data_IF_110326086026
#
_entry.id   IF_110326086026
#
_cell.length_a   1.000
_cell.length_b   1.000
_cell.length_c   1.000
_cell.angle_alpha   90.00
_cell.angle_beta   90.00
_cell.angle_gamma   90.00
#
_symmetry.space_group_name_H-M   'P 1'
#
loop_
_entity.id
_entity.type
_entity.pdbx_description
1 polymer ?
#
# COMPACT_ATOMS: atom_id res chain seq x y z
N UNK A 1 10.22 -1.98 -5.19
CA UNK A 1 11.62 -1.87 -4.72
C UNK A 1 12.32 -0.33 -5.48
N UNK A 2 12.23 -0.38 -6.40
CA UNK A 2 12.71 1.28 -7.56
C UNK A 2 13.51 2.03 -6.62
N UNK A 3 12.63 2.80 -5.73
CA UNK A 3 12.89 4.03 -5.38
C UNK A 3 14.09 3.74 -3.67
N UNK A 4 13.88 2.32 -3.44
CA UNK A 4 14.90 1.72 -2.05
C UNK A 4 16.48 1.54 -2.85
N UNK A 5 16.24 1.24 -4.05
CA UNK A 5 17.54 0.37 -4.84
C UNK A 5 18.82 1.20 -4.55
N UNK A 6 18.33 2.60 -4.56
CA UNK A 6 19.11 4.10 -4.89
C UNK A 6 19.80 4.00 -3.21
N UNK A 7 19.45 3.32 -2.09
CA UNK A 7 19.53 3.68 -0.69
C UNK A 7 19.93 2.39 0.10
N UNK A 8 20.09 1.20 -0.67
CA UNK A 8 20.72 -0.33 -0.18
C UNK A 8 21.65 -0.33 0.38
N UNK A 9 23.08 0.54 0.02
CA UNK A 9 24.09 0.66 0.64
C UNK A 9 24.54 1.66 1.91
N UNK A 10 22.94 3.01 2.10
CA UNK A 10 22.98 3.73 3.02
C UNK A 10 22.58 3.74 4.06
N UNK A 11 23.54 2.50 5.20
CA UNK A 11 23.07 2.49 6.56
C UNK A 11 22.55 3.74 7.46
N UNK A 12 22.75 4.69 6.97
CA UNK A 12 22.08 5.91 7.50
C UNK A 12 20.56 5.93 7.14
N UNK A 13 20.00 5.50 6.11
CA UNK A 13 18.78 5.71 5.46
C UNK A 13 17.72 4.75 5.63
N UNK A 14 16.95 4.66 6.75
CA UNK A 14 15.80 3.76 6.95
C UNK A 14 14.93 3.41 5.80
N UNK A 15 14.58 1.92 5.26
CA UNK A 15 13.98 1.78 4.52
C UNK A 15 12.69 1.36 4.92
N UNK A 16 11.41 1.63 4.52
CA UNK A 16 9.95 1.15 4.77
C UNK A 16 9.20 1.10 3.85
N UNK A 17 8.53 -0.71 3.76
CA UNK A 17 7.05 -0.90 3.11
C UNK A 17 6.12 -0.81 3.24
N UNK A 18 4.93 -0.86 3.04
CA UNK A 18 3.90 -1.01 3.64
C UNK A 18 2.72 -1.49 2.69
N UNK A 19 2.34 -3.19 3.07
CA UNK A 19 1.20 -3.49 2.92
C UNK A 19 -0.24 -3.22 2.64
N UNK A 20 -1.03 -3.90 2.04
CA UNK A 20 -2.49 -3.42 2.10
C UNK A 20 -2.85 -3.94 2.97
N UNK A 21 -3.51 -3.38 4.14
CA UNK A 21 -4.34 -4.11 5.52
C UNK A 21 -5.60 -4.69 4.97
N UNK A 22 -6.02 -3.97 4.16
CA UNK A 22 -7.80 -4.42 4.53
C UNK A 22 -8.56 -3.93 5.27
N UNK A 23 -8.94 -4.96 6.11
CA UNK A 23 -9.85 -4.98 7.24
C UNK A 23 -9.53 -4.97 8.13
N UNK A 24 -7.39 -5.25 8.30
CA UNK A 24 -6.90 -5.53 9.31
C UNK A 24 -6.35 -7.29 9.16
N UNK A 25 -5.15 -7.61 9.61
CA UNK A 25 -4.44 -8.53 9.95
C UNK A 25 -5.36 -9.57 10.41
N UNK A 26 -6.29 -9.64 11.51
CA UNK A 26 -7.49 -10.28 12.35
C UNK A 26 -8.73 -10.92 11.64
N UNK A 27 -8.80 -9.92 10.50
CA UNK A 27 -9.94 -10.18 9.65
C UNK A 27 -10.48 -11.17 8.34
N UNK A 28 -8.59 -11.49 8.16
CA UNK A 28 -8.45 -12.56 6.62
C UNK A 28 -8.84 -12.10 5.96
N UNK A 29 -9.24 -10.73 5.35
CA UNK A 29 -9.14 -9.81 4.22
C UNK A 29 -8.15 -8.85 4.22
N UNK A 30 -7.37 -9.24 3.96
CA UNK A 30 -6.34 -8.22 4.04
C UNK A 30 -5.11 -8.90 2.30
N UNK A 31 -4.11 -7.84 2.23
CA UNK A 31 -3.09 -8.86 1.65
C UNK A 31 -1.78 -8.43 2.21
N UNK A 32 -1.64 -8.60 3.79
CA UNK A 32 -0.80 -8.86 4.35
C UNK A 32 0.43 -9.59 4.29
N UNK A 33 1.52 -10.14 3.81
CA UNK A 33 2.28 -10.67 3.92
C UNK A 33 3.45 -11.08 4.69
N UNK A 34 3.95 -9.98 5.36
CA UNK A 34 4.96 -10.27 6.55
C UNK A 34 4.73 -9.82 7.91
N UNK A 35 3.19 -9.73 7.93
CA UNK A 35 3.44 -9.45 9.51
C UNK A 35 3.11 -11.20 10.18
N UNK A 36 3.20 -11.14 11.55
CA UNK A 36 3.42 -12.48 12.02
C UNK A 36 2.18 -13.57 11.84
N UNK A 37 1.74 -14.53 11.40
CA UNK A 37 0.59 -15.23 11.80
C UNK A 37 -0.48 -15.09 10.71
N UNK A 38 0.44 -14.04 9.41
CA UNK A 38 -0.07 -13.67 8.08
C UNK A 38 0.04 -14.85 6.98
N UNK A 39 1.71 -14.24 6.32
CA UNK A 39 2.04 -14.88 5.07
C UNK A 39 3.18 -16.10 5.60
N UNK A 40 3.46 -17.19 4.60
CA UNK A 40 4.57 -17.60 4.71
C UNK A 40 5.33 -17.96 3.27
N UNK A 41 7.02 -18.22 3.49
CA UNK A 41 7.29 -18.71 2.83
C UNK A 41 6.70 -20.05 1.69
N UNK A 42 6.36 -19.55 0.67
CA UNK A 42 6.45 -20.79 -0.35
C UNK A 42 7.11 -20.16 -1.77
N UNK A 43 5.92 -21.00 -2.66
CA UNK A 43 6.65 -20.91 -4.34
C UNK A 43 5.32 -20.72 -4.67
N UNK A 44 4.94 -19.23 -5.57
CA UNK A 44 4.32 -18.79 -6.05
C UNK A 44 4.81 -18.14 -7.73
N UNK A 45 3.98 -18.50 -8.42
CA UNK A 45 3.66 -17.64 -10.13
C UNK A 45 5.03 -17.99 -10.34
N UNK A 46 6.01 -18.74 -10.35
CA UNK A 46 7.62 -19.11 -10.55
C UNK A 46 9.09 -18.68 -9.72
N UNK A 47 8.49 -17.99 -8.40
CA UNK A 47 9.56 -17.81 -7.54
C UNK A 47 9.49 -18.34 -6.63
N UNK A 48 10.41 -18.41 -5.31
CA UNK A 48 9.84 -18.81 -4.10
C UNK A 48 10.32 -17.34 -3.20
N UNK A 49 9.02 -17.06 -2.81
CA UNK A 49 8.93 -15.71 -2.09
C UNK A 49 7.79 -15.71 -0.77
N UNK A 50 7.82 -14.77 0.12
CA UNK A 50 6.41 -14.60 1.15
C UNK A 50 5.18 -15.08 0.45
N UNK A 51 4.05 -15.76 0.62
CA UNK A 51 2.62 -15.57 -0.16
C UNK A 51 2.15 -15.90 1.02
N UNK A 52 0.44 -15.29 0.75
CA UNK A 52 -0.63 -16.00 1.54
C UNK A 52 -1.01 -16.91 1.18
N UNK A 53 -0.95 -17.94 1.80
CA UNK A 53 -1.47 -19.71 1.59
C UNK A 53 -2.25 -20.52 2.89
N UNK A 54 -2.63 -21.21 2.82
CA UNK A 54 -2.83 -22.63 4.10
C UNK A 54 -2.33 -23.46 3.64
N UNK A 55 -2.24 -24.11 4.94
CA UNK A 55 -1.71 -25.39 5.44
C UNK A 55 -1.66 -26.62 4.01
N UNK A 56 -2.09 -26.32 2.93
CA UNK A 56 -2.33 -27.20 1.96
C UNK A 56 -1.17 -26.76 1.02
N UNK A 57 -0.96 -25.48 0.88
CA UNK A 57 -0.19 -24.80 -0.47
C UNK A 57 -1.11 -23.91 -0.92
N UNK A 58 -2.52 -23.83 -0.36
CA UNK A 58 -3.20 -23.27 -1.50
C UNK A 58 -3.13 -21.69 -1.07
N UNK A 59 -3.54 -20.92 -2.13
CA UNK A 59 -3.45 -19.64 -2.04
C UNK A 59 -4.87 -19.15 -1.16
N UNK A 60 -4.66 -17.83 -0.57
CA UNK A 60 -5.66 -17.94 -0.28
C UNK A 60 -6.11 -16.33 -0.78
N UNK A 61 -7.31 -16.09 -0.82
CA UNK A 61 -8.01 -14.82 -1.61
C UNK A 61 -7.57 -13.85 -0.46
N UNK A 62 -7.34 -12.40 -1.37
CA UNK A 62 -6.76 -11.21 -0.44
C UNK A 62 -8.18 -10.13 -1.32
N UNK A 63 -7.52 -9.60 0.19
CA UNK A 63 -8.78 -8.42 -0.19
C UNK A 63 -7.64 -6.67 0.27
N UNK A 64 -8.04 -5.61 -0.63
CA UNK A 64 -7.26 -4.43 -0.08
C UNK A 64 -8.80 -3.43 -0.93
N UNK A 65 -8.87 -2.02 -1.23
CA UNK A 65 -9.25 -1.26 -1.21
C UNK A 65 -9.04 -0.72 -2.28
N UNK A 66 -7.46 -0.93 -2.55
CA UNK A 66 -6.52 -0.48 -3.74
C UNK A 66 -6.57 -1.87 -4.58
N UNK A 67 -6.92 -1.90 -5.65
CA UNK A 67 -6.46 -2.67 -6.83
C UNK A 67 -5.22 -3.23 -6.88
N UNK A 68 -4.18 -2.20 -7.15
CA UNK A 68 -3.06 -2.41 -7.14
C UNK A 68 -2.12 -3.17 -6.16
N UNK A 69 -2.90 -3.31 -4.89
CA UNK A 69 -1.97 -3.72 -4.12
C UNK A 69 -2.82 -5.23 -3.48
N UNK A 70 -3.88 -5.31 -3.99
CA UNK A 70 -4.45 -7.24 -3.82
C UNK A 70 -4.17 -8.20 -4.74
N UNK A 71 -2.76 -8.40 -3.82
CA UNK A 71 -2.10 -9.63 -4.35
C UNK A 71 -1.44 -10.51 -3.01
N UNK A 72 -1.27 -11.74 -3.44
CA UNK A 72 -1.22 -12.78 -2.12
C UNK A 72 -0.05 -13.15 -1.79
N UNK A 73 0.79 -12.58 -3.45
CA UNK A 73 3.19 -12.89 -2.38
C UNK A 73 3.68 -11.48 -3.29
N UNK A 74 5.13 -11.78 -3.12
CA UNK A 74 5.66 -10.17 -2.89
C UNK A 74 7.01 -10.78 -3.79
N UNK A 75 7.28 -9.64 -4.86
CA UNK A 75 8.91 -10.06 -5.50
C UNK A 75 10.05 -10.69 -4.46
N UNK A 76 10.71 -11.67 -4.65
CA UNK A 76 11.35 -12.77 -3.97
C UNK A 76 12.71 -11.09 -3.20
N UNK A 77 13.20 -10.61 -3.97
CA UNK A 77 13.77 -9.21 -3.26
C UNK A 77 13.34 -8.65 -2.29
N UNK A 78 12.16 -8.07 -2.24
CA UNK A 78 11.51 -7.72 -0.86
C UNK A 78 11.90 -8.89 0.57
N UNK A 79 11.48 -10.03 0.27
CA UNK A 79 11.46 -11.35 0.80
C UNK A 79 12.58 -11.22 1.91
N UNK A 80 14.13 -11.16 0.43
CA UNK A 80 15.11 -11.21 1.09
C UNK A 80 15.42 -9.87 1.77
N UNK A 81 15.19 -8.93 1.39
CA UNK A 81 15.50 -7.29 2.10
C UNK A 81 15.03 -7.81 3.74
N UNK A 82 13.65 -8.23 3.66
CA UNK A 82 13.10 -7.95 5.55
C UNK A 82 13.93 -9.33 5.86
N UNK A 83 14.27 -10.27 5.59
CA UNK A 83 15.07 -11.64 6.11
C UNK A 83 16.53 -11.02 6.58
N UNK A 84 16.79 -10.26 5.88
CA UNK A 84 18.74 -9.78 6.28
C UNK A 84 18.31 -8.41 7.35
N UNK A 85 17.12 -8.25 7.32
CA UNK A 85 16.76 -6.77 8.12
C UNK A 85 16.75 -5.84 7.56
N UNK A 86 17.25 -5.68 6.10
CA UNK A 86 17.37 -4.44 5.51
C UNK A 86 16.14 -3.00 5.29
N UNK A 87 15.15 -3.67 5.59
CA UNK A 87 13.93 -2.85 5.11
C UNK A 87 12.64 -3.52 6.32
N UNK A 88 12.21 -2.53 7.07
CA UNK A 88 10.86 -2.78 7.57
C UNK A 88 10.03 -2.68 7.09
N UNK A 89 9.38 -4.23 7.36
CA UNK A 89 7.81 -4.09 6.37
C UNK A 89 6.88 -3.93 7.60
N UNK A 90 5.47 -3.07 7.00
CA UNK A 90 4.52 -2.76 7.89
C UNK A 90 3.00 -3.09 7.05
N UNK A 91 2.01 -2.58 7.46
CA UNK A 91 0.84 -2.53 6.87
C UNK A 91 -0.22 -1.00 7.35
N UNK A 92 -0.84 -0.47 6.20
CA UNK A 92 -1.72 0.46 6.27
C UNK A 92 -3.23 -0.69 6.02
N UNK A 93 -4.05 -0.46 6.72
CA UNK A 93 -5.38 -0.37 6.62
C UNK A 93 -5.97 0.34 5.40
N UNK A 94 -7.56 -0.38 5.03
CA UNK A 94 -8.17 0.80 4.15
C UNK A 94 -8.26 1.94 4.37
N UNK A 95 -8.92 2.46 5.64
CA UNK A 95 -9.22 3.26 7.25
C UNK A 95 -7.94 3.89 6.38
N UNK A 96 -6.67 3.89 7.39
CA UNK A 96 -5.63 4.55 7.31
C UNK A 96 -5.27 5.24 5.87
N UNK A 97 -5.28 4.61 4.76
CA UNK A 97 -5.10 4.99 3.51
C UNK A 97 -6.04 5.45 2.77
N UNK A 98 -6.97 5.36 3.23
CA UNK A 98 -8.33 6.75 2.95
C UNK A 98 -8.20 7.48 3.61
N UNK A 99 -7.66 7.86 4.46
CA UNK A 99 -7.63 8.79 5.58
C UNK A 99 -6.47 9.36 5.07
N UNK A 100 -5.44 9.36 4.70
CA UNK A 100 -4.03 9.61 3.89
C UNK A 100 -4.40 10.52 3.04
N UNK A 101 -5.37 9.68 1.77
CA UNK A 101 -5.57 10.26 0.70
C UNK A 101 -6.51 11.41 0.62
N UNK A 102 -7.60 11.72 1.77
CA UNK A 102 -8.15 12.83 2.23
C UNK A 102 -7.50 13.64 2.81
N UNK A 103 -6.21 13.20 3.88
CA UNK A 103 -5.43 14.37 4.07
C UNK A 103 -4.49 15.18 2.81
N UNK A 104 -3.85 14.08 1.87
CA UNK A 104 -3.21 15.03 0.59
C UNK A 104 -4.23 15.80 0.13
N UNK A 105 -5.23 15.21 -0.71
CA UNK A 105 -6.15 15.79 -1.02
C UNK A 105 -6.69 17.10 -0.26
N UNK A 106 -6.54 17.32 0.99
CA UNK A 106 -6.88 18.91 1.51
C UNK A 106 -5.42 19.76 2.16
N UNK A 107 -4.95 19.05 2.14
CA UNK A 107 -3.76 19.72 2.82
C UNK A 107 -2.79 20.31 1.69
N UNK A 108 -2.53 19.37 0.19
CA UNK A 108 -1.19 19.58 -0.61
C UNK A 108 -2.04 20.09 -1.89
N UNK A 109 -3.29 19.44 -2.33
CA UNK A 109 -4.22 19.65 -3.38
C UNK A 109 -3.48 18.77 -4.80
N UNK A 110 -3.12 17.21 -4.14
CA UNK A 110 -2.98 16.40 -4.81
C UNK A 110 -3.50 14.86 -4.38
N UNK A 111 -4.21 14.34 -5.69
CA UNK A 111 -4.77 13.28 -5.52
C UNK A 111 -4.16 12.27 -5.78
N UNK A 112 -3.13 11.76 -4.47
CA UNK A 112 -2.93 10.25 -4.91
C UNK A 112 -3.60 8.77 -5.30
N UNK A 113 -2.99 8.10 -5.97
CA UNK A 113 -3.54 6.79 -5.99
C UNK A 113 -3.79 6.02 -4.66
N UNK A 114 -4.70 5.57 -4.40
CA UNK A 114 -5.28 4.85 -3.61
C UNK A 114 -3.88 3.57 -2.90
N UNK A 115 -3.13 3.30 -3.63
CA UNK A 115 -1.81 2.56 -3.91
C UNK A 115 -0.85 2.91 -2.80
N UNK A 116 -0.67 4.27 -3.53
CA UNK A 116 0.00 5.40 -2.96
C UNK A 116 0.37 6.36 -1.26
N UNK A 117 -1.53 6.11 -1.15
CA UNK A 117 -2.19 6.59 -0.11
C UNK A 117 -1.81 5.54 0.92
N UNK A 118 -1.86 4.34 1.07
CA UNK A 118 -0.98 3.37 1.93
C UNK A 118 0.20 3.47 2.14
N UNK A 119 1.08 4.11 1.38
CA UNK A 119 3.15 4.61 1.63
C UNK A 119 2.94 6.03 2.35
N UNK A 120 1.82 7.10 2.29
CA UNK A 120 1.59 8.56 3.21
C UNK A 120 1.18 7.91 4.71
N UNK A 121 -0.02 6.94 4.61
CA UNK A 121 -0.08 6.38 6.16
C UNK A 121 0.85 5.68 6.66
N UNK A 122 1.48 4.82 5.64
CA UNK A 122 2.28 4.15 6.74
C UNK A 122 3.84 5.65 6.94
N UNK A 123 3.97 5.92 6.44
CA UNK A 123 4.75 7.51 6.87
C UNK A 123 4.08 8.40 8.02
N UNK A 124 3.23 8.27 8.20
CA UNK A 124 2.51 8.58 9.86
C UNK A 124 2.96 7.72 10.56
N UNK A 125 3.04 6.30 10.07
CA UNK A 125 3.03 5.35 11.33
C UNK A 125 4.74 5.29 11.42
N UNK A 126 5.74 5.27 10.45
CA UNK A 126 7.38 5.79 10.82
C UNK A 126 7.22 6.71 11.31
N UNK A 127 7.06 7.98 10.91
CA UNK A 127 7.42 9.43 11.79
C UNK A 127 6.66 8.93 13.61
N UNK A 128 6.19 8.43 13.94
CA UNK A 128 5.74 7.68 15.18
C UNK A 128 6.52 6.96 15.57
N UNK A 129 7.02 6.45 15.07
CA UNK A 129 8.32 5.01 15.39
C UNK A 129 9.56 5.95 15.78
N UNK A 130 10.01 6.37 14.68
CA UNK A 130 11.03 7.83 14.78
C UNK A 130 10.91 8.75 16.24
N UNK A 131 10.26 9.49 16.12
CA UNK A 131 9.66 10.21 17.80
C UNK A 131 10.24 9.32 18.69
N UNK A 132 9.48 8.27 18.94
CA UNK A 132 9.50 7.22 20.17
C UNK A 132 10.67 6.58 20.26
N UNK A 133 11.66 7.00 19.31
CA UNK A 133 13.30 6.74 19.61
C UNK A 133 14.16 7.76 19.38
N UNK A 134 13.09 8.95 19.78
CA UNK A 134 13.89 9.92 19.90
C UNK A 134 14.44 10.68 18.98
N UNK A 135 14.19 10.71 17.51
CA UNK A 135 14.38 11.24 16.27
C UNK A 135 12.74 12.74 16.05
N UNK A 136 13.68 13.75 16.59
CA UNK A 136 12.64 14.88 16.50
C UNK A 136 12.25 15.27 15.32
N UNK A 137 13.17 15.10 14.23
CA UNK A 137 13.23 16.26 13.03
C UNK A 137 13.42 15.14 11.94
N UNK A 138 12.53 13.72 11.66
CA UNK A 138 13.08 13.05 9.95
C UNK A 138 13.17 13.89 8.88
N UNK A 139 13.81 13.58 8.26
CA UNK A 139 13.39 14.03 6.89
C UNK A 139 13.04 12.99 6.00
N UNK A 140 11.83 12.40 5.21
CA UNK A 140 11.03 11.63 4.74
C UNK A 140 11.00 11.69 3.79
N UNK A 141 11.16 10.58 2.61
CA UNK A 141 10.78 10.72 1.35
C UNK A 141 9.59 9.36 0.85
N UNK A 142 8.25 9.65 0.42
CA UNK A 142 7.41 8.88 0.02
C UNK A 142 7.18 8.97 -1.63
N UNK A 143 7.23 7.53 -1.62
CA UNK A 143 6.91 7.57 -3.21
C UNK A 143 5.68 6.93 -3.69
N UNK A 144 5.24 8.51 -3.91
CA UNK A 144 4.01 8.52 -4.59
C UNK A 144 4.05 7.85 -5.82
N UNK A 145 3.19 6.78 -5.98
CA UNK A 145 3.72 5.67 -6.98
C UNK A 145 2.80 6.08 -8.39
N UNK A 146 1.07 7.00 -8.23
CA UNK A 146 0.42 6.90 -9.21
C UNK A 146 -0.27 8.00 -8.62
N UNK A 147 -1.19 8.79 -9.80
CA UNK A 147 -2.52 9.46 -9.34
C UNK A 147 -3.29 9.13 -9.36
N UNK A 148 -4.15 9.60 -8.36
CA UNK A 148 -5.71 9.16 -7.91
C UNK A 148 -6.94 9.44 -8.67
N UNK A 149 -6.68 9.77 -10.02
CA UNK A 149 -8.09 9.95 -11.11
C UNK A 149 -8.83 8.20 -11.32
N UNK A 150 -8.09 7.63 -11.19
CA UNK A 150 -9.21 6.05 -11.68
C UNK A 150 -9.41 5.70 -10.42
N UNK A 151 -9.43 6.45 -9.17
CA UNK A 151 -9.73 5.99 -7.90
C UNK A 151 -10.61 7.11 -7.41
N UNK A 152 -10.90 7.56 -7.77
CA UNK A 152 -12.18 9.09 -7.76
C UNK A 152 -13.04 8.50 -7.27
N UNK A 153 -14.28 7.74 -7.86
CA UNK A 153 -15.03 6.90 -7.90
C UNK A 153 -15.46 6.01 -6.27
N UNK A 154 -14.28 5.43 -6.09
CA UNK A 154 -14.31 4.84 -5.24
C UNK A 154 -14.15 5.75 -4.12
N UNK A 155 -13.12 6.58 -3.75
CA UNK A 155 -12.73 7.50 -2.95
C UNK A 155 -14.25 8.24 -2.84
N UNK A 156 -15.08 9.04 -4.05
CA UNK A 156 -16.08 9.56 -3.98
C UNK A 156 -17.22 8.72 -2.57
N UNK A 157 -17.76 7.41 -3.38
CA UNK A 157 -18.48 6.69 -2.73
C UNK A 157 -18.17 6.00 -1.19
N UNK A 158 -16.57 6.12 -0.77
CA UNK A 158 -16.09 6.15 0.64
C UNK A 158 -16.24 7.31 1.58
N UNK A 159 -16.17 8.47 1.04
CA UNK A 159 -16.17 9.85 1.53
C UNK A 159 -17.99 10.14 1.44
N UNK A 160 -18.78 9.24 1.23
CA UNK A 160 -19.93 9.82 1.04
C UNK A 160 -20.17 10.75 -0.55
N UNK A 161 -19.24 11.25 -1.23
CA UNK A 161 -20.05 12.43 -2.42
C UNK A 161 -20.26 11.96 -3.26
N UNK A 162 -20.23 10.77 -3.54
CA UNK A 162 -21.08 9.95 -4.39
C UNK A 162 -22.03 8.54 -3.78
N UNK A 163 -23.52 8.66 -4.66
CA UNK A 163 -23.92 7.39 -3.89
C UNK A 163 -23.75 6.46 -5.16
N UNK A 164 -23.95 4.94 -4.96
CA UNK A 164 -23.47 3.98 -5.74
C UNK A 164 -24.02 3.98 -6.85
N UNK A 165 -25.10 4.27 -7.17
CA UNK A 165 -25.50 5.19 -8.83
C UNK A 165 -24.29 5.45 -9.53
N UNK A 166 -23.95 6.60 -8.79
CA UNK A 166 -22.92 7.64 -9.37
C UNK A 166 -21.63 7.06 -9.67
N UNK A 167 -21.61 6.64 -8.29
CA UNK A 167 -19.70 5.41 -8.56
C UNK A 167 -19.76 4.25 -9.71
N UNK A 168 -20.82 3.53 -9.91
CA UNK A 168 -20.91 2.70 -11.13
C UNK A 168 -21.06 3.56 -11.93
N UNK A 169 -21.85 4.67 -12.63
CA UNK A 169 -21.78 5.42 -13.89
C UNK A 169 -20.60 5.81 -14.09
N UNK A 170 -19.36 6.70 -12.58
CA UNK A 170 -18.12 7.20 -12.98
C UNK A 170 -17.62 6.39 -13.59
N UNK A 171 -17.40 4.66 -13.08
CA UNK A 171 -16.69 3.57 -13.15
C UNK A 171 -16.68 3.00 -14.89
N UNK A 172 -17.49 3.24 -14.98
CA UNK A 172 -18.40 2.78 -16.61
C UNK A 172 -17.86 3.55 -17.44
N UNK A 173 -17.95 4.97 -17.31
CA UNK A 173 -17.34 5.98 -18.37
C UNK A 173 -16.20 6.23 -18.10
N UNK A 174 -14.92 5.57 -18.11
CA UNK A 174 -14.11 5.48 -17.65
C UNK A 174 -13.26 6.83 -17.59
N UNK A 175 -13.02 6.84 -16.26
CA UNK A 175 -11.93 8.15 -15.81
C UNK A 175 -10.20 7.77 -16.27
N UNK A 176 -10.54 7.46 -17.42
CA UNK A 176 -8.98 7.24 -18.30
C UNK A 176 -8.61 8.54 -18.60
N UNK A 177 -7.99 9.50 -18.22
CA UNK A 177 -7.75 10.79 -19.27
C UNK A 177 -7.67 10.68 -20.39
N UNK A 178 -8.47 10.27 -21.66
CA UNK A 178 -8.65 10.43 -22.94
C UNK A 178 -8.70 11.64 -23.36
N UNK A 179 -7.44 12.34 -23.44
CA UNK A 179 -6.89 13.77 -24.99
C UNK A 179 -8.03 14.51 -24.93
N UNK A 180 -7.28 15.51 -24.42
CA UNK A 180 -7.94 17.08 -25.43
C UNK A 180 -7.28 16.66 -26.59
N UNK A 181 -8.15 16.95 -27.70
CA UNK A 181 -8.43 16.86 -28.86
C UNK A 181 -8.11 17.90 -29.18
N UNK A 182 -7.03 18.43 -29.61
CA UNK A 182 -6.41 19.75 -30.31
C UNK A 182 -7.94 19.67 -32.08
#
# INVERSE_FOLDING_TARGET
>A
IGIMNAFLDDERVRLYGYEAGGHGPESGEHAIRFAPGTGQIGLFQGAKSYLLENEEGQTLDTYSISAGLDYASVGPEHAWLKEIGRVTYDYATDDEAMNAFKDLCETEGIIPAIESSHAVAGAYKAAADLKARGIDEPVMIVNLSGRGDKDVATAGRWFGYLTDEQSKALDANGAHGNAVSE
#
